data_IF_324016804378
#
_entry.id   IF_324016804378
#
_cell.length_a   1.000
_cell.length_b   1.000
_cell.length_c   1.000
_cell.angle_alpha   90.00
_cell.angle_beta   90.00
_cell.angle_gamma   90.00
#
_symmetry.space_group_name_H-M   'P 1'
#
loop_
_entity.id
_entity.type
_entity.pdbx_description
1 polymer ?
#
# COMPACT_ATOMS: atom_id res chain seq x y z
N UNK A 1 3.88 12.74 6.28
CA UNK A 1 4.55 12.68 7.79
C UNK A 1 4.10 11.87 8.00
N UNK A 2 5.21 11.31 9.49
CA UNK A 2 4.88 10.22 10.48
C UNK A 2 3.44 10.82 11.55
N UNK A 3 2.70 10.05 11.98
CA UNK A 3 1.72 10.58 13.88
C UNK A 3 2.70 11.23 14.43
N UNK A 4 2.51 12.68 14.62
CA UNK A 4 3.11 13.21 15.82
C UNK A 4 2.90 11.96 17.22
N UNK A 5 3.93 12.56 17.95
CA UNK A 5 3.79 11.98 19.58
C UNK A 5 2.77 12.59 20.14
N UNK A 6 2.01 11.89 20.99
CA UNK A 6 0.73 12.02 22.11
C UNK A 6 1.29 13.37 22.87
N UNK A 7 0.22 14.68 22.87
CA UNK A 7 0.59 15.53 23.52
C UNK A 7 1.17 15.57 25.13
N UNK A 8 0.32 14.47 25.61
CA UNK A 8 0.70 13.77 26.90
C UNK A 8 1.84 13.02 27.08
N UNK A 9 2.45 12.82 26.29
CA UNK A 9 4.11 12.52 26.12
C UNK A 9 4.83 13.25 25.59
N UNK A 10 4.37 14.36 24.94
CA UNK A 10 5.67 15.68 24.54
C UNK A 10 5.72 16.39 25.94
N UNK A 11 4.16 16.81 26.48
CA UNK A 11 4.10 17.46 28.18
C UNK A 11 4.85 16.66 29.00
N UNK A 12 5.14 15.56 29.27
CA UNK A 12 5.42 14.91 30.23
C UNK A 12 7.48 14.65 29.68
N UNK A 13 7.73 14.41 28.43
CA UNK A 13 8.87 14.45 27.61
C UNK A 13 9.70 16.02 27.99
N UNK A 14 8.57 17.51 27.76
CA UNK A 14 9.28 19.09 28.71
C UNK A 14 9.98 19.09 29.66
N UNK A 15 8.44 18.58 30.87
CA UNK A 15 9.29 17.87 32.23
C UNK A 15 10.09 17.53 32.33
N UNK A 16 10.67 16.14 32.05
CA UNK A 16 11.60 15.54 32.18
C UNK A 16 12.77 16.21 31.60
N UNK A 17 13.23 16.94 30.40
CA UNK A 17 14.01 18.16 30.62
C UNK A 17 14.43 18.56 31.50
N UNK A 18 13.32 19.71 31.58
CA UNK A 18 13.24 20.47 32.68
C UNK A 18 14.03 19.90 33.71
N UNK A 19 13.30 19.35 34.17
CA UNK A 19 13.69 18.35 35.73
C UNK A 19 15.79 18.34 35.48
N UNK A 20 15.95 17.19 33.90
CA UNK A 20 17.64 17.29 34.12
C UNK A 20 18.20 18.62 33.96
N UNK A 21 17.89 19.32 33.79
CA UNK A 21 18.41 21.11 33.99
C UNK A 21 18.79 21.25 35.65
N UNK A 22 18.00 20.63 36.26
CA UNK A 22 18.10 21.26 37.78
C UNK A 22 18.59 20.06 38.84
N UNK A 23 18.32 18.80 38.17
CA UNK A 23 18.45 17.59 38.96
C UNK A 23 19.26 16.24 38.13
N UNK A 24 19.79 15.60 39.15
CA UNK A 24 20.23 14.06 38.56
C UNK A 24 19.10 13.11 37.89
N UNK A 25 19.53 12.33 36.68
CA UNK A 25 18.71 11.45 36.24
C UNK A 25 18.89 10.41 37.15
N UNK A 26 17.35 9.49 37.22
CA UNK A 26 17.61 8.40 37.94
C UNK A 26 17.37 7.62 37.12
N UNK A 27 17.96 7.20 36.16
CA UNK A 27 18.08 6.14 35.15
C UNK A 27 19.33 4.95 35.89
N UNK A 28 20.34 5.58 36.34
CA UNK A 28 21.56 4.90 37.11
C UNK A 28 20.51 4.05 38.59
N UNK A 29 19.85 5.31 39.02
CA UNK A 29 18.98 4.30 40.46
C UNK A 29 18.21 3.23 39.34
N UNK A 30 17.70 3.24 38.71
CA UNK A 30 16.73 2.21 38.35
C UNK A 30 17.66 1.02 37.24
N UNK A 31 18.31 1.56 37.17
CA UNK A 31 19.72 0.05 36.45
C UNK A 31 19.72 -0.52 37.86
N UNK A 32 20.74 -0.01 38.66
CA UNK A 32 20.63 -0.97 40.35
C UNK A 32 19.95 -1.29 40.97
N UNK A 33 18.90 -0.65 40.85
CA UNK A 33 17.43 -1.69 41.16
C UNK A 33 17.11 -2.60 40.71
N UNK A 34 17.11 -2.74 39.05
CA UNK A 34 16.97 -4.06 37.89
C UNK A 34 18.03 -5.01 39.11
N UNK A 35 19.12 -4.43 38.81
CA UNK A 35 20.72 -5.65 39.22
C UNK A 35 20.08 -6.14 40.69
N UNK A 36 19.59 -5.81 41.74
CA UNK A 36 19.30 -6.07 42.78
C UNK A 36 18.58 -6.72 42.40
N UNK A 37 17.39 -6.82 41.88
CA UNK A 37 15.92 -7.54 41.97
C UNK A 37 16.23 -9.07 40.51
N UNK A 38 17.78 -9.06 40.42
CA UNK A 38 17.74 -10.09 39.06
C UNK A 38 18.80 -11.16 39.49
N UNK A 39 18.91 -12.01 38.84
CA UNK A 39 20.20 -12.91 39.33
C UNK A 39 21.13 -12.96 38.82
N UNK A 40 22.41 -13.05 39.57
CA UNK A 40 23.46 -12.38 39.27
C UNK A 40 24.16 -12.82 37.51
N UNK A 41 23.63 -14.00 37.42
CA UNK A 41 23.73 -14.08 35.71
C UNK A 41 22.94 -13.21 34.61
N UNK A 42 21.87 -12.96 35.29
CA UNK A 42 20.93 -11.92 34.10
C UNK A 42 21.05 -10.69 33.92
N UNK A 43 21.70 -10.27 35.59
CA UNK A 43 22.02 -8.81 35.39
C UNK A 43 23.41 -8.40 34.31
N UNK A 44 24.50 -9.97 34.13
CA UNK A 44 25.35 -9.42 33.87
C UNK A 44 25.29 -9.08 32.40
N UNK A 45 24.08 -9.71 31.65
CA UNK A 45 23.81 -8.96 30.56
C UNK A 45 23.83 -7.73 30.29
N UNK A 46 23.42 -7.14 31.30
CA UNK A 46 22.94 -5.45 31.06
C UNK A 46 24.02 -4.93 32.40
N UNK A 47 24.90 -5.04 32.04
CA UNK A 47 25.84 -4.45 33.05
C UNK A 47 27.08 -2.99 31.40
N UNK A 48 27.24 -2.06 32.35
CA UNK A 48 28.30 -1.34 31.46
C UNK A 48 29.49 -2.08 31.39
N UNK A 49 29.84 -2.04 29.52
CA UNK A 49 31.00 -3.21 29.39
C UNK A 49 32.22 -2.36 29.67
N UNK A 50 33.06 -3.43 30.25
CA UNK A 50 34.36 -2.50 30.56
C UNK A 50 35.42 -2.30 29.44
N UNK A 51 34.72 -3.12 28.29
CA UNK A 51 35.76 -2.48 27.02
C UNK A 51 35.50 -1.17 26.96
N UNK A 52 36.32 -0.20 26.52
CA UNK A 52 36.60 1.15 25.98
C UNK A 52 35.70 0.99 24.49
N UNK A 53 34.84 2.05 24.60
CA UNK A 53 34.19 2.53 23.20
C UNK A 53 35.24 2.93 22.48
N UNK A 54 35.11 2.49 21.33
CA UNK A 54 35.65 3.12 19.84
C UNK A 54 35.30 3.57 19.23
N UNK A 55 35.42 5.44 18.52
CA UNK A 55 34.69 5.31 17.60
C UNK A 55 35.79 5.60 16.10
N UNK A 56 36.09 4.90 14.95
CA UNK A 56 36.76 4.90 14.08
C UNK A 56 36.64 6.23 12.94
N UNK A 57 37.43 6.80 11.93
CA UNK A 57 37.35 7.78 11.17
C UNK A 57 36.45 7.44 10.10
N UNK A 58 35.45 8.06 9.73
CA UNK A 58 34.39 7.91 9.05
C UNK A 58 35.08 6.87 7.77
N UNK A 59 35.77 6.83 6.93
CA UNK A 59 36.39 6.79 5.65
C UNK A 59 36.83 5.41 6.33
N UNK A 60 37.08 5.10 7.18
CA UNK A 60 37.99 3.57 7.63
C UNK A 60 36.81 2.29 7.85
N UNK A 61 36.60 1.43 7.06
CA UNK A 61 35.73 0.36 6.75
C UNK A 61 36.37 -0.80 7.65
N UNK A 62 35.68 -1.77 8.27
CA UNK A 62 35.91 -2.79 9.32
C UNK A 62 36.19 -4.01 8.06
N UNK A 63 36.98 -4.51 8.52
CA UNK A 63 37.56 -5.59 7.47
C UNK A 63 36.38 -7.08 7.74
N UNK A 64 36.88 -8.47 7.47
CA UNK A 64 36.02 -9.43 7.20
C UNK A 64 35.55 -10.20 8.60
N UNK A 65 36.06 -9.09 9.65
CA UNK A 65 35.84 -9.58 11.01
C UNK A 65 34.60 -9.80 11.71
N UNK A 66 34.39 -10.31 12.59
CA UNK A 66 33.36 -9.30 13.27
C UNK A 66 33.43 -8.87 14.65
N UNK A 67 34.89 -8.39 14.66
CA UNK A 67 35.31 -7.73 16.26
C UNK A 67 36.41 -6.36 15.97
N UNK A 68 36.18 -5.65 16.36
CA UNK A 68 37.26 -4.56 15.97
C UNK A 68 38.76 -4.72 16.89
N UNK A 69 39.46 -5.77 17.04
CA UNK A 69 40.38 -6.14 17.45
C UNK A 69 41.44 -6.10 16.96
N UNK A 70 41.49 -6.34 15.41
CA UNK A 70 42.50 -6.11 14.83
C UNK A 70 42.21 -4.87 13.83
N UNK A 71 41.77 -4.17 14.20
CA UNK A 71 41.16 -2.51 13.80
C UNK A 71 42.55 -1.95 14.16
N UNK A 72 43.03 -1.06 12.80
CA UNK A 72 44.22 -0.23 12.49
C UNK A 72 43.59 1.29 13.79
N UNK A 73 44.60 0.89 15.08
CA UNK A 73 44.01 1.99 16.24
C UNK A 73 44.88 3.73 15.73
N UNK A 74 45.43 3.49 14.92
CA UNK A 74 45.65 4.57 14.06
C UNK A 74 44.47 5.82 13.78
N UNK A 75 43.29 4.82 13.01
CA UNK A 75 42.56 5.31 13.25
C UNK A 75 41.40 6.18 13.81
N UNK A 76 41.48 5.77 15.07
CA UNK A 76 40.83 5.98 16.03
C UNK A 76 40.27 7.68 15.99
N UNK A 77 39.45 8.43 16.29
CA UNK A 77 39.19 9.28 16.30
C UNK A 77 39.63 9.79 17.80
N UNK A 78 40.37 10.78 17.96
CA UNK A 78 40.69 11.42 18.71
C UNK A 78 39.14 12.21 20.28
N UNK A 79 39.12 11.63 21.29
CA UNK A 79 37.96 12.62 21.80
C UNK A 79 38.36 12.79 23.18
N UNK A 80 37.54 13.95 23.47
CA UNK A 80 38.13 14.40 24.92
C UNK A 80 37.42 12.82 26.46
N UNK A 81 38.35 12.71 27.00
CA UNK A 81 37.31 11.64 28.04
C UNK A 81 36.52 12.13 28.39
N UNK A 82 35.71 11.44 28.72
CA UNK A 82 34.20 11.72 29.74
C UNK A 82 34.21 12.09 31.48
N UNK A 83 34.07 13.01 31.69
CA UNK A 83 33.95 13.65 32.82
C UNK A 83 32.53 12.65 33.64
N UNK A 84 32.51 11.65 33.51
CA UNK A 84 31.65 10.53 34.35
C UNK A 84 31.56 9.47 33.26
N UNK A 85 31.16 8.50 33.77
CA UNK A 85 30.19 7.19 32.98
C UNK A 85 28.96 6.98 33.03
N UNK A 86 28.01 8.22 33.27
CA UNK A 86 26.50 8.33 33.12
C UNK A 86 26.45 7.60 31.92
N UNK A 87 24.96 7.39 31.68
CA UNK A 87 24.11 7.71 30.28
C UNK A 87 23.62 9.29 29.92
N UNK A 88 24.39 9.41 28.76
CA UNK A 88 23.80 10.35 28.04
C UNK A 88 22.17 10.32 27.28
N UNK A 89 21.65 11.18 27.79
CA UNK A 89 20.25 11.50 27.03
C UNK A 89 19.98 12.57 26.28
N UNK A 90 19.83 12.10 24.76
CA UNK A 90 19.83 12.91 23.78
C UNK A 90 18.34 13.34 23.16
N UNK A 91 17.89 14.29 22.85
CA UNK A 91 16.61 14.81 22.65
C UNK A 91 17.26 15.34 21.24
N UNK A 92 16.25 14.62 20.03
CA UNK A 92 15.93 15.01 18.77
C UNK A 92 15.14 14.36 17.66
N UNK A 93 16.16 14.08 16.53
CA UNK A 93 15.26 13.25 15.36
C UNK A 93 16.17 11.99 15.32
N UNK A 94 14.74 11.28 15.06
CA UNK A 94 15.66 9.44 15.16
C UNK A 94 15.26 9.60 13.36
N UNK A 95 16.00 9.21 12.39
CA UNK A 95 15.55 8.89 11.44
C UNK A 95 15.56 7.19 11.18
N UNK A 96 14.08 6.74 10.43
CA UNK A 96 14.09 5.30 10.18
C UNK A 96 14.56 4.65 9.12
N UNK A 97 15.30 3.57 8.76
CA UNK A 97 15.93 3.41 7.67
C UNK A 97 15.45 1.52 7.56
N UNK A 98 14.71 1.60 6.38
CA UNK A 98 14.65 -0.07 5.77
C UNK A 98 15.78 -1.30 5.71
N UNK A 99 17.02 -0.74 5.54
CA UNK A 99 18.27 -1.48 5.57
C UNK A 99 19.03 -0.83 6.91
N UNK A 100 19.92 -1.72 7.34
CA UNK A 100 21.05 -1.25 8.52
C UNK A 100 21.95 -0.67 8.12
N UNK A 101 22.06 0.78 8.08
CA UNK A 101 22.90 2.01 7.96
C UNK A 101 24.56 1.39 8.54
N UNK A 102 25.46 0.50 7.66
CA UNK A 102 26.90 0.48 7.98
C UNK A 102 27.99 1.14 7.34
N UNK A 103 27.30 2.04 7.06
CA UNK A 103 28.97 3.18 6.78
C UNK A 103 28.97 4.72 7.16
N UNK A 104 29.73 4.81 7.32
CA UNK A 104 30.43 5.87 8.57
C UNK A 104 30.19 7.13 7.74
N UNK A 105 30.21 7.09 6.34
CA UNK A 105 30.15 8.25 5.52
C UNK A 105 28.90 8.62 5.35
N UNK A 106 28.04 7.61 5.00
CA UNK A 106 26.69 7.52 4.93
C UNK A 106 26.14 8.09 6.54
N UNK A 107 26.24 8.02 7.45
CA UNK A 107 25.51 7.89 8.50
C UNK A 107 26.26 9.82 9.12
N UNK A 108 27.65 10.14 8.64
CA UNK A 108 27.54 11.66 8.84
C UNK A 108 26.53 12.43 7.56
N UNK A 109 26.59 12.21 6.47
CA UNK A 109 25.27 12.97 5.62
C UNK A 109 24.53 12.74 5.89
N UNK A 110 24.15 11.61 6.84
CA UNK A 110 22.24 11.48 6.95
C UNK A 110 22.26 12.52 8.39
N UNK A 111 23.12 12.54 9.27
CA UNK A 111 23.57 13.84 10.23
C UNK A 111 23.22 14.80 9.80
N UNK A 112 24.08 15.56 8.95
CA UNK A 112 24.25 16.65 8.15
C UNK A 112 22.92 17.38 7.43
N UNK A 113 22.08 16.43 6.75
CA UNK A 113 21.37 16.58 5.70
C UNK A 113 19.72 16.51 6.79
N UNK A 114 20.02 15.83 7.55
CA UNK A 114 18.20 15.84 8.23
C UNK A 114 18.64 16.01 9.51
N UNK A 115 19.61 16.50 10.14
CA UNK A 115 19.92 16.71 12.01
C UNK A 115 19.46 15.77 12.60
N UNK A 116 19.41 14.40 12.02
CA UNK A 116 19.47 13.12 12.83
C UNK A 116 20.04 12.96 13.99
N UNK A 117 19.99 12.34 15.03
CA UNK A 117 20.80 11.54 15.67
C UNK A 117 21.42 10.34 16.20
N UNK A 118 20.04 9.48 15.88
CA UNK A 118 20.17 8.18 15.22
C UNK A 118 19.52 7.67 14.51
N UNK A 119 19.86 6.38 14.01
CA UNK A 119 19.29 6.08 12.86
C UNK A 119 18.74 4.27 13.43
N UNK A 120 17.35 3.76 13.25
CA UNK A 120 16.45 2.94 13.54
C UNK A 120 15.85 1.92 12.52
N UNK A 121 15.44 1.02 12.49
CA UNK A 121 14.92 0.38 11.17
C UNK A 121 13.18 -0.38 11.96
N UNK A 122 12.39 0.50 12.79
CA UNK A 122 10.85 -0.50 12.59
C UNK A 122 10.27 0.72 13.46
N UNK A 123 10.45 1.84 13.96
CA UNK A 123 9.61 2.64 14.73
C UNK A 123 9.00 3.57 13.66
N UNK A 124 9.25 3.83 12.52
CA UNK A 124 8.47 4.63 11.61
C UNK A 124 7.07 3.82 11.28
N UNK A 125 7.24 2.64 11.16
CA UNK A 125 6.33 1.36 10.72
C UNK A 125 4.92 1.14 11.40
N UNK A 126 5.21 1.76 13.41
CA UNK A 126 4.40 1.75 14.28
C UNK A 126 3.85 3.16 14.03
N UNK A 127 4.38 4.38 13.72
CA UNK A 127 4.01 5.48 13.97
C UNK A 127 3.20 5.72 12.54
N UNK A 128 3.62 5.37 11.90
CA UNK A 128 2.16 5.31 10.74
C UNK A 128 0.77 4.63 10.80
N UNK A 129 0.46 3.81 12.37
CA UNK A 129 -0.45 3.01 12.45
C UNK A 129 -0.95 3.79 14.06
N UNK A 130 -0.45 4.27 14.72
CA UNK A 130 -0.74 5.21 15.79
C UNK A 130 -0.02 6.17 16.07
N UNK A 131 -0.35 7.25 17.13
CA UNK A 131 0.92 8.02 17.82
C UNK A 131 1.40 7.25 18.99
N UNK A 132 3.06 7.89 18.61
CA UNK A 132 3.70 7.21 19.92
C UNK A 132 5.15 8.43 20.04
N UNK A 133 6.10 8.17 20.99
CA UNK A 133 7.19 8.41 21.35
C UNK A 133 8.04 7.12 21.46
N UNK A 134 9.35 8.08 20.23
CA UNK A 134 10.34 6.40 20.36
C UNK A 134 11.36 6.87 21.22
N UNK A 135 11.75 5.95 21.91
CA UNK A 135 12.79 5.91 22.90
C UNK A 135 14.16 4.74 22.60
N UNK A 136 14.88 4.68 22.29
CA UNK A 136 16.37 4.16 22.01
C UNK A 136 17.31 4.26 22.49
N UNK A 137 17.96 3.46 22.85
CA UNK A 137 19.49 2.91 23.37
C UNK A 137 20.56 2.90 22.58
N UNK A 138 21.84 3.84 22.34
CA UNK A 138 22.78 4.17 21.34
C UNK A 138 23.71 3.07 22.06
N UNK A 139 24.05 1.94 21.05
CA UNK A 139 25.53 0.91 21.19
C UNK A 139 26.18 0.61 20.36
N UNK A 140 25.76 1.54 18.62
CA UNK A 140 26.84 1.36 17.65
C UNK A 140 26.89 2.55 17.03
N UNK A 141 27.54 2.98 16.21
CA UNK A 141 27.82 4.07 15.49
C UNK A 141 27.81 4.33 14.45
N UNK A 142 26.28 3.29 13.55
CA UNK A 142 25.69 2.77 12.15
C UNK A 142 26.77 2.84 10.97
N UNK A 143 27.89 2.67 11.34
CA UNK A 143 29.62 2.49 10.71
C UNK A 143 29.37 0.86 10.38
N UNK A 144 30.13 0.32 10.16
CA UNK A 144 30.50 -0.80 9.68
C UNK A 144 31.61 -1.96 10.74
N UNK A 145 31.81 -0.77 11.97
CA UNK A 145 32.73 -1.63 13.55
C UNK A 145 31.30 -1.71 14.55
N UNK A 146 30.85 -2.89 14.34
CA UNK A 146 29.30 -3.42 15.34
C UNK A 146 30.39 -3.52 16.98
N UNK A 147 29.50 -3.45 17.85
CA UNK A 147 30.20 -3.59 19.06
C UNK A 147 28.76 -4.06 19.59
N UNK A 148 28.69 -5.16 19.84
CA UNK A 148 27.91 -5.97 20.40
C UNK A 148 27.60 -6.08 22.08
N UNK A 149 28.76 -5.69 22.57
CA UNK A 149 28.88 -5.77 23.70
C UNK A 149 27.70 -4.53 24.69
N UNK A 150 27.63 -3.55 24.17
CA UNK A 150 26.76 -2.42 24.14
C UNK A 150 25.27 -2.40 24.41
N UNK A 151 25.45 -3.67 23.46
CA UNK A 151 23.57 -3.85 23.32
C UNK A 151 22.75 -4.00 24.40
N UNK A 152 23.23 -4.48 25.45
CA UNK A 152 22.18 -4.96 26.76
C UNK A 152 22.52 -3.70 27.45
N UNK A 153 23.56 -3.19 27.60
CA UNK A 153 23.40 -1.80 28.95
C UNK A 153 22.72 -0.76 28.16
N UNK A 154 22.74 -0.32 26.91
CA UNK A 154 21.96 0.48 25.63
C UNK A 154 20.38 0.56 26.19
N UNK A 155 19.65 -1.18 25.94
CA UNK A 155 18.58 -1.41 25.91
C UNK A 155 18.25 -1.66 27.41
N UNK A 156 18.82 -1.23 28.63
CA UNK A 156 18.80 -1.26 30.16
C UNK A 156 18.42 0.24 30.43
N UNK A 157 19.51 1.01 29.85
CA UNK A 157 19.40 2.52 29.49
C UNK A 157 17.91 3.02 29.28
N UNK A 158 17.91 2.90 28.28
CA UNK A 158 16.69 3.36 27.63
C UNK A 158 15.04 2.60 28.42
N UNK A 159 15.42 1.61 28.82
CA UNK A 159 14.10 0.77 29.58
C UNK A 159 13.89 1.86 31.33
N UNK A 160 15.19 2.14 31.81
CA UNK A 160 15.05 2.84 32.43
C UNK A 160 14.92 4.00 32.61
N UNK A 161 14.92 4.68 31.27
CA UNK A 161 14.69 5.96 30.68
C UNK A 161 13.37 6.46 30.82
N UNK A 162 12.94 5.21 29.99
CA UNK A 162 11.00 4.80 29.56
C UNK A 162 10.49 4.95 30.68
N UNK A 163 11.18 4.34 31.90
CA UNK A 163 9.93 4.31 33.39
C UNK A 163 10.33 5.70 33.77
N UNK A 164 11.68 6.81 33.57
CA UNK A 164 11.87 7.44 34.29
C UNK A 164 10.68 8.59 33.53
N UNK A 165 10.35 8.48 32.29
CA UNK A 165 9.33 9.76 31.36
C UNK A 165 8.01 8.86 32.10
N UNK A 166 7.99 7.82 31.95
CA UNK A 166 6.08 7.37 32.75
C UNK A 166 6.01 8.13 34.27
N UNK A 167 7.52 7.98 34.73
CA UNK A 167 6.65 7.92 36.36
C UNK A 167 6.53 10.24 35.99
N UNK A 168 6.55 11.21 35.21
CA UNK A 168 6.62 11.89 35.06
C UNK A 168 5.26 12.41 34.45
N UNK A 169 4.08 11.59 34.13
CA UNK A 169 3.34 11.33 32.79
C UNK A 169 2.24 11.69 33.91
N UNK A 170 1.25 12.74 33.79
CA UNK A 170 0.33 13.34 34.39
C UNK A 170 -1.12 11.93 34.25
N UNK A 171 -1.78 12.04 35.30
CA UNK A 171 -1.98 10.85 35.48
C UNK A 171 -4.21 11.54 34.85
N UNK A 172 -4.07 12.56 35.61
CA UNK A 172 -5.26 13.13 34.84
C UNK A 172 -5.54 13.30 33.30
N UNK A 173 -4.58 13.68 32.87
CA UNK A 173 -4.02 13.35 31.18
C UNK A 173 -4.05 12.08 30.53
N UNK A 174 -4.01 10.83 31.40
CA UNK A 174 -3.71 9.67 31.06
C UNK A 174 -5.47 9.00 30.40
N UNK A 175 -6.06 9.54 31.77
CA UNK A 175 -7.33 8.70 31.67
C UNK A 175 -8.10 9.49 30.49
N UNK A 176 -7.48 11.06 29.92
CA UNK A 176 -8.23 10.91 28.96
C UNK A 176 -8.00 11.44 27.39
N UNK A 177 -6.53 10.54 27.38
CA UNK A 177 -6.31 10.38 26.18
C UNK A 177 -6.34 9.26 25.57
N UNK A 178 -7.14 9.20 24.26
CA UNK A 178 -7.66 7.75 23.99
C UNK A 178 -6.24 6.59 24.14
N UNK A 179 -6.15 5.22 23.87
CA UNK A 179 -5.99 4.57 23.64
C UNK A 179 -4.59 4.11 22.25
N UNK A 180 -3.78 3.77 22.17
CA UNK A 180 -3.32 3.02 20.84
C UNK A 180 -4.80 2.41 20.65
N UNK A 181 -5.35 1.41 20.96
CA UNK A 181 -6.07 0.28 20.94
C UNK A 181 -7.29 1.24 19.91
N UNK A 182 -7.84 2.27 21.09
CA UNK A 182 -8.98 2.88 20.52
C UNK A 182 -8.71 4.03 18.95
N UNK A 183 -7.61 4.34 18.99
CA UNK A 183 -7.23 5.14 18.08
C UNK A 183 -7.14 4.14 16.65
N UNK A 184 -6.48 3.18 16.94
CA UNK A 184 -6.45 1.99 15.86
C UNK A 184 -8.38 1.41 15.53
N UNK A 185 -9.07 1.08 16.29
CA UNK A 185 -9.96 0.84 16.11
C UNK A 185 -11.29 2.01 15.96
N UNK A 186 -10.68 3.30 16.07
CA UNK A 186 -11.64 4.42 15.51
C UNK A 186 -11.47 4.17 13.95
N UNK A 187 -10.37 4.24 13.79
CA UNK A 187 -9.63 4.87 12.16
C UNK A 187 -10.01 3.37 11.45
N UNK A 188 -10.04 2.21 12.04
CA UNK A 188 -10.27 1.03 11.07
C UNK A 188 -12.27 1.69 11.20
N UNK A 189 -12.87 1.99 12.29
CA UNK A 189 -14.29 1.95 12.09
C UNK A 189 -14.95 2.91 11.21
N UNK A 190 -14.08 4.58 11.21
CA UNK A 190 -14.26 5.70 10.96
C UNK A 190 -14.30 5.40 8.94
N UNK A 191 -13.70 4.75 8.92
CA UNK A 191 -13.18 4.49 7.08
C UNK A 191 -14.28 3.35 6.66
N UNK A 192 -14.10 2.30 7.54
CA UNK A 192 -14.81 0.80 6.60
C UNK A 192 -16.03 1.02 6.36
N UNK A 193 -15.89 1.09 4.69
CA UNK A 193 -17.11 0.88 3.87
C UNK A 193 -16.64 -0.54 3.07
N UNK A 194 -17.24 -1.74 3.12
CA UNK A 194 -16.70 -2.78 3.17
C UNK A 194 -17.12 -2.96 0.98
N UNK A 195 -16.68 -3.75 0.54
CA UNK A 195 -16.85 -3.74 -1.09
C UNK A 195 -18.02 -3.97 -0.92
N UNK A 196 -19.28 -3.59 -1.87
CA UNK A 196 -20.61 -3.61 -2.60
C UNK A 196 -20.42 -4.39 -4.12
N UNK A 197 -20.58 -6.01 -4.46
CA UNK A 197 -20.85 -5.90 -5.42
C UNK A 197 -22.04 -6.27 -5.76
N UNK A 198 -23.36 -6.19 -4.92
CA UNK A 198 -24.54 -6.65 -5.08
C UNK A 198 -25.12 -6.13 -6.67
N UNK A 199 -24.66 -5.19 -7.37
CA UNK A 199 -25.00 -4.83 -8.80
C UNK A 199 -23.64 -5.23 -9.88
N UNK A 200 -22.57 -6.42 -9.54
CA UNK A 200 -21.84 -6.83 -9.86
C UNK A 200 -21.40 -8.37 -10.84
N UNK A 201 -21.43 -8.55 -11.98
CA UNK A 201 -21.79 -10.04 -12.03
C UNK A 201 -20.61 -11.07 -11.25
N UNK A 202 -20.77 -12.01 -10.73
CA UNK A 202 -20.38 -12.77 -10.32
C UNK A 202 -19.83 -14.36 -11.51
N UNK A 203 -18.81 -13.70 -11.90
CA UNK A 203 -18.02 -14.75 -12.88
C UNK A 203 -17.20 -15.85 -12.54
N UNK A 204 -18.00 -17.13 -11.88
CA UNK A 204 -17.25 -18.39 -11.63
C UNK A 204 -15.91 -18.65 -12.54
N UNK A 205 -15.65 -18.03 -13.71
CA UNK A 205 -14.56 -18.83 -14.33
C UNK A 205 -13.66 -17.33 -15.06
N UNK A 206 -12.42 -17.03 -14.05
CA UNK A 206 -11.92 -16.23 -14.15
C UNK A 206 -10.29 -16.43 -14.41
N UNK A 207 -9.46 -16.33 -16.08
CA UNK A 207 -8.44 -17.35 -16.47
C UNK A 207 -6.95 -16.41 -16.83
N UNK A 208 -6.29 -16.83 -16.45
CA UNK A 208 -5.03 -16.04 -16.83
C UNK A 208 -5.07 -14.52 -15.98
N UNK A 209 -4.20 -13.44 -16.46
CA UNK A 209 -3.81 -12.37 -16.01
C UNK A 209 -3.28 -12.16 -14.83
N UNK A 210 -2.94 -13.13 -13.74
CA UNK A 210 -1.63 -13.07 -12.65
C UNK A 210 -0.53 -11.99 -12.47
N UNK A 211 -0.14 -11.84 -13.80
CA UNK A 211 1.09 -10.77 -13.69
C UNK A 211 0.08 -9.38 -14.15
N UNK A 212 -1.52 -8.96 -14.53
CA UNK A 212 -2.05 -8.07 -14.83
C UNK A 212 -2.20 -7.68 -13.34
N UNK A 213 -2.78 -8.47 -12.08
CA UNK A 213 -3.00 -8.47 -11.09
C UNK A 213 -1.66 -7.82 -10.00
N UNK A 214 -0.47 -8.75 -10.40
CA UNK A 214 0.22 -8.66 -9.34
C UNK A 214 0.95 -7.46 -9.69
N UNK A 215 1.23 -6.35 -11.12
CA UNK A 215 1.56 -5.67 -11.33
C UNK A 215 0.71 -4.14 -10.99
N UNK A 216 -0.87 -4.82 -11.14
CA UNK A 216 -1.41 -3.50 -10.41
C UNK A 216 -1.58 -3.71 -9.01
N UNK A 217 -1.28 -4.11 -7.79
CA UNK A 217 -1.37 -4.53 -6.49
C UNK A 217 -0.07 -3.89 -6.48
N UNK A 218 0.86 -4.27 -7.37
CA UNK A 218 2.51 -3.54 -6.91
C UNK A 218 2.01 -2.38 -6.85
N UNK A 219 1.70 -1.47 -7.74
CA UNK A 219 1.31 0.08 -7.76
C UNK A 219 0.25 0.52 -6.66
N UNK A 220 -0.98 0.22 -6.94
CA UNK A 220 -2.27 0.46 -6.01
C UNK A 220 -2.66 -0.21 -4.43
N UNK A 221 -0.99 -0.85 -4.42
CA UNK A 221 -1.02 -1.12 -2.51
C UNK A 221 -1.51 0.06 -1.79
N UNK A 222 -2.36 -0.23 -0.44
CA UNK A 222 -2.72 0.73 0.31
C UNK A 222 -1.46 0.94 1.53
N UNK A 223 -0.62 1.61 0.83
CA UNK A 223 0.45 1.91 2.14
C UNK A 223 -0.05 3.27 2.00
N UNK A 224 0.53 3.77 3.30
CA UNK A 224 0.19 5.57 4.13
C UNK A 224 1.14 6.19 3.20
N UNK A 225 1.40 6.30 1.90
CA UNK A 225 2.39 7.06 1.00
C UNK A 225 1.07 8.06 0.51
N UNK A 226 2.06 9.22 0.62
CA UNK A 226 1.38 10.73 0.92
C UNK A 226 1.24 11.19 -0.55
N UNK A 227 0.86 10.42 -1.25
CA UNK A 227 0.75 10.57 -2.84
C UNK A 227 -0.66 9.58 -3.41
N UNK A 228 -1.25 10.00 -4.12
CA UNK A 228 -2.29 9.52 -4.90
C UNK A 228 -1.87 8.65 -5.75
N UNK A 229 -2.80 7.21 -6.02
CA UNK A 229 -1.91 6.78 -7.09
C UNK A 229 -3.33 6.46 -8.22
N UNK A 230 -3.10 6.55 -9.30
CA UNK A 230 -4.06 6.59 -10.49
C UNK A 230 -3.51 5.65 -11.43
N UNK A 231 -4.13 4.49 -11.42
CA UNK A 231 -3.79 3.33 -12.32
C UNK A 231 -4.88 3.33 -13.81
N UNK A 232 -4.15 3.00 -14.88
CA UNK A 232 -5.50 3.11 -16.20
C UNK A 232 -5.10 1.69 -16.51
N UNK A 233 -6.01 0.87 -16.21
CA UNK A 233 -6.38 -0.10 -17.38
C UNK A 233 -7.51 -0.33 -18.28
N UNK A 234 -6.80 -0.39 -19.63
CA UNK A 234 -6.63 -0.03 -20.77
C UNK A 234 -6.97 -0.78 -22.09
N UNK A 235 -7.69 -1.04 -22.61
CA UNK A 235 -7.45 -2.26 -23.93
C UNK A 235 -8.87 -2.07 -24.73
N UNK A 236 -8.89 -2.90 -25.74
CA UNK A 236 -9.78 -3.14 -26.76
C UNK A 236 -10.99 -3.16 -25.65
N UNK A 237 -12.53 -2.94 -26.61
CA UNK A 237 -13.51 -3.89 -25.89
C UNK A 237 -13.66 -5.19 -25.65
N UNK A 238 -14.55 -5.54 -24.85
CA UNK A 238 -14.29 -7.19 -24.79
C UNK A 238 -13.10 -7.96 -24.37
N UNK A 239 -12.08 -7.18 -23.72
CA UNK A 239 -10.83 -7.77 -23.18
C UNK A 239 -10.92 -8.05 -21.95
N UNK A 240 -12.08 -7.71 -21.47
CA UNK A 240 -12.09 -8.04 -19.64
C UNK A 240 -11.26 -6.57 -18.72
N UNK A 241 -11.26 -5.95 -19.08
CA UNK A 241 -10.86 -4.78 -18.22
C UNK A 241 -11.56 -4.78 -16.99
N UNK A 242 -12.86 -4.73 -17.17
CA UNK A 242 -14.37 -4.54 -15.97
C UNK A 242 -13.90 -5.75 -15.36
N UNK A 243 -13.63 -7.30 -15.56
CA UNK A 243 -13.56 -8.47 -15.00
C UNK A 243 -12.06 -8.24 -14.31
N UNK A 244 -11.27 -7.81 -14.36
CA UNK A 244 -9.85 -7.62 -13.73
C UNK A 244 -10.25 -6.63 -12.92
N UNK A 245 -10.26 -6.34 -13.24
CA UNK A 245 -10.93 -4.73 -11.99
C UNK A 245 -11.92 -5.48 -10.98
N UNK A 246 -12.79 -5.96 -11.52
CA UNK A 246 -13.28 -6.44 -10.37
C UNK A 246 -12.79 -7.90 -9.35
N UNK A 247 -11.87 -8.58 -10.12
CA UNK A 247 -11.06 -9.45 -9.57
C UNK A 247 -9.80 -9.54 -8.72
N UNK A 248 -9.19 -7.67 -9.44
CA UNK A 248 -8.43 -6.78 -8.12
C UNK A 248 -9.17 -6.61 -6.76
N UNK A 249 -10.39 -6.15 -6.94
CA UNK A 249 -10.95 -5.50 -6.36
C UNK A 249 -11.54 -6.35 -4.73
N UNK A 250 -11.80 -8.08 -5.15
CA UNK A 250 -11.78 -9.17 -4.78
C UNK A 250 -10.95 -9.55 -3.99
N UNK A 251 -9.58 -9.52 -4.79
CA UNK A 251 -8.63 -10.03 -4.67
C UNK A 251 -8.23 -9.19 -2.80
N UNK A 252 -8.26 -7.93 -3.25
CA UNK A 252 -7.74 -7.13 -2.04
C UNK A 252 -8.87 -6.26 -1.19
N UNK A 253 -10.02 -7.05 -0.80
CA UNK A 253 -11.48 -6.02 -0.46
C UNK A 253 -10.93 -5.49 1.09
N UNK A 254 -10.08 -6.69 1.86
CA UNK A 254 -9.54 -6.90 3.33
C UNK A 254 -7.80 -5.59 3.57
N UNK A 255 -7.20 -5.57 2.34
CA UNK A 255 -6.31 -4.19 2.47
C UNK A 255 -6.35 -2.87 1.95
N UNK A 256 -8.04 -2.94 1.74
CA UNK A 256 -8.34 -0.88 1.49
C UNK A 256 -9.37 -0.90 2.81
N UNK A 257 -9.47 0.45 3.45
CA UNK A 257 -10.33 0.18 4.34
C UNK A 257 -12.20 0.87 2.98
N UNK A 258 -11.85 1.40 2.36
CA UNK A 258 -13.30 1.50 1.60
C UNK A 258 -13.15 1.41 -0.16
N UNK A 259 -13.70 0.69 -0.61
CA UNK A 259 -13.90 0.09 -1.79
C UNK A 259 -15.46 1.06 -2.74
N UNK A 260 -15.09 1.87 -3.50
CA UNK A 260 -16.42 2.06 -4.18
C UNK A 260 -16.06 1.58 -5.76
N UNK A 261 -17.11 1.48 -6.58
CA UNK A 261 -17.41 1.22 -7.91
C UNK A 261 -18.58 1.77 -8.86
N UNK A 262 -17.86 2.65 -9.18
CA UNK A 262 -18.59 3.71 -10.14
C UNK A 262 -18.75 3.55 -11.52
N UNK A 263 -19.93 4.15 -11.87
CA UNK A 263 -20.13 4.05 -13.51
C UNK A 263 -19.20 5.35 -14.18
N UNK A 264 -18.59 5.09 -14.88
CA UNK A 264 -17.91 6.01 -15.83
C UNK A 264 -18.96 6.62 -17.30
N UNK A 265 -19.73 5.80 -17.37
CA UNK A 265 -20.41 6.03 -18.78
C UNK A 265 -20.13 6.90 -19.34
N UNK A 266 -21.29 8.33 -18.57
CA UNK A 266 -21.25 9.34 -18.63
C UNK A 266 -20.99 10.08 -17.68
N UNK A 267 -21.06 11.74 -17.72
CA UNK A 267 -21.12 12.79 -16.25
C UNK A 267 -22.10 12.31 -15.75
N UNK A 268 -23.27 12.20 -16.25
CA UNK A 268 -24.39 11.93 -15.36
C UNK A 268 -24.45 10.75 -14.33
N UNK A 269 -24.52 9.63 -15.12
CA UNK A 269 -24.33 8.00 -14.48
C UNK A 269 -23.12 7.92 -13.46
N UNK A 270 -22.23 9.18 -13.82
CA UNK A 270 -20.56 8.98 -12.46
C UNK A 270 -21.28 9.98 -11.38
N UNK A 271 -22.03 10.86 -11.48
CA UNK A 271 -22.36 11.83 -10.37
C UNK A 271 -23.13 10.91 -9.43
N UNK A 272 -24.33 10.26 -10.39
CA UNK A 272 -25.50 9.73 -9.45
C UNK A 272 -24.78 8.02 -8.62
N UNK A 273 -24.14 7.89 -9.00
CA UNK A 273 -22.71 6.85 -8.51
C UNK A 273 -22.20 7.52 -7.13
N UNK A 274 -21.40 8.56 -7.68
CA UNK A 274 -21.17 9.06 -6.55
C UNK A 274 -21.80 9.76 -5.30
N UNK A 275 -23.34 10.33 -5.85
CA UNK A 275 -24.48 10.37 -4.64
C UNK A 275 -24.83 8.88 -3.61
N UNK A 276 -24.90 7.64 -4.78
CA UNK A 276 -25.47 6.14 -4.26
C UNK A 276 -24.34 6.29 -3.05
N UNK A 277 -23.39 6.27 -3.53
CA UNK A 277 -22.16 6.00 -2.43
C UNK A 277 -22.00 6.57 -1.30
N UNK A 278 -22.24 7.64 -1.44
CA UNK A 278 -22.65 8.58 0.03
C UNK A 278 -23.43 7.65 0.89
N UNK A 279 -24.48 7.17 1.01
CA UNK A 279 -25.36 6.54 1.39
C UNK A 279 -24.34 5.46 2.29
N UNK A 280 -23.53 4.89 1.61
CA UNK A 280 -22.88 3.75 2.04
C UNK A 280 -21.80 4.42 3.74
N UNK A 281 -21.39 5.34 3.60
CA UNK A 281 -20.18 5.94 4.12
C UNK A 281 -20.77 6.28 5.77
N UNK A 282 -20.02 5.76 6.94
CA UNK A 282 -20.20 5.93 8.42
C UNK A 282 -21.04 6.93 8.82
N UNK A 283 -21.90 7.83 9.48
CA UNK A 283 -22.14 9.07 10.01
C UNK A 283 -22.53 10.25 8.76
N UNK A 284 -22.46 9.91 7.16
CA UNK A 284 -23.35 10.87 6.70
C UNK A 284 -24.88 10.20 6.53
N UNK A 285 -25.53 10.89 6.79
CA UNK A 285 -27.02 10.53 6.08
C UNK A 285 -26.87 11.67 5.00
N UNK A 286 -27.14 10.33 3.58
CA UNK A 286 -27.25 10.75 2.93
C UNK A 286 -29.12 10.54 2.64
N UNK A 287 -29.78 12.24 3.01
CA UNK A 287 -30.58 12.43 2.70
C UNK A 287 -31.66 11.46 1.69
N UNK A 288 -32.10 11.02 2.24
CA UNK A 288 -32.95 9.63 1.03
C UNK A 288 -33.54 10.17 -0.02
N UNK A 289 -32.41 10.15 -1.00
CA UNK A 289 -33.01 10.17 -2.55
C UNK A 289 -33.12 11.55 -2.82
N UNK A 290 -31.84 12.18 -3.38
CA UNK A 290 -31.62 13.33 -4.68
C UNK A 290 -33.00 13.31 -5.36
N UNK A 291 -33.75 14.43 -5.26
CA UNK A 291 -34.51 14.79 -6.21
C UNK A 291 -34.55 15.75 -7.10
N UNK A 292 -33.39 16.52 -7.34
CA UNK A 292 -32.98 17.02 -8.44
C UNK A 292 -31.25 17.02 -8.44
N UNK A 293 -30.73 17.46 -10.01
CA UNK A 293 -29.19 17.33 -10.49
C UNK A 293 -28.50 17.93 -9.28
N UNK A 294 -29.33 19.21 -8.69
CA UNK A 294 -27.88 19.83 -7.48
C UNK A 294 -27.91 19.30 -6.28
N UNK A 295 -28.95 18.48 -5.62
CA UNK A 295 -28.81 17.82 -4.94
C UNK A 295 -27.86 16.86 -5.07
N UNK A 296 -27.44 16.09 -6.32
CA UNK A 296 -27.13 14.65 -6.58
C UNK A 296 -25.61 15.24 -6.51
N UNK A 297 -25.22 16.54 -7.26
CA UNK A 297 -23.91 17.51 -7.13
C UNK A 297 -23.09 17.40 -6.20
N UNK A 298 -24.16 17.73 -4.86
CA UNK A 298 -23.64 18.47 -3.56
C UNK A 298 -23.35 17.00 -2.71
N UNK A 299 -23.63 15.75 -2.90
CA UNK A 299 -23.61 14.61 -2.87
C UNK A 299 -22.20 13.98 -3.43
N UNK A 300 -22.58 13.97 -4.60
CA UNK A 300 -21.37 13.90 -4.91
C UNK A 300 -19.85 14.13 -4.31
N UNK A 301 -19.85 15.81 -4.31
CA UNK A 301 -19.09 16.67 -3.70
C UNK A 301 -19.11 16.42 -2.05
N UNK A 302 -19.48 15.71 -1.57
CA UNK A 302 -19.45 15.39 -0.19
C UNK A 302 -18.82 14.13 -0.12
N UNK A 303 -18.68 13.15 -0.68
CA UNK A 303 -18.51 11.91 -1.44
C UNK A 303 -17.06 12.30 -1.62
N UNK A 304 -16.81 12.79 -2.17
CA UNK A 304 -15.10 13.32 -2.48
C UNK A 304 -14.66 14.09 -1.45
N UNK A 305 -15.29 15.04 -0.74
CA UNK A 305 -14.61 15.34 0.48
C UNK A 305 -14.26 14.37 1.28
N UNK A 306 -14.93 13.41 1.64
CA UNK A 306 -15.27 12.36 2.91
C UNK A 306 -13.76 11.36 2.22
N UNK A 307 -13.84 11.49 1.27
CA UNK A 307 -12.52 10.65 0.67
C UNK A 307 -10.97 11.56 1.10
N UNK A 308 -11.36 12.79 0.79
CA UNK A 308 -10.10 13.80 1.35
C UNK A 308 -9.72 13.58 2.50
N UNK A 309 -10.64 13.28 3.28
CA UNK A 309 -10.34 13.44 5.04
C UNK A 309 -8.88 12.85 5.38
N UNK A 310 -8.34 13.64 6.43
CA UNK A 310 -7.42 13.27 7.19
C UNK A 310 -7.42 11.93 7.59
N UNK A 311 -5.98 11.13 7.85
CA UNK A 311 -6.28 10.16 7.81
C UNK A 311 -7.00 8.68 6.92
N UNK A 312 -7.91 8.92 6.00
CA UNK A 312 -8.55 8.57 5.02
C UNK A 312 -7.25 7.88 3.90
N UNK A 313 -6.17 7.30 4.03
CA UNK A 313 -5.47 7.29 3.04
C UNK A 313 -5.78 6.09 2.06
N UNK A 314 -6.18 5.09 2.68
CA UNK A 314 -6.58 3.59 2.60
C UNK A 314 -7.45 2.89 1.39
N UNK A 315 -8.36 4.10 0.70
CA UNK A 315 -9.38 3.97 -0.03
C UNK A 315 -9.14 3.86 -1.46
N UNK A 316 -9.63 2.65 -1.77
CA UNK A 316 -9.55 2.54 -3.78
C UNK A 316 -10.85 2.85 -4.14
N UNK A 317 -11.40 3.51 -5.42
CA UNK A 317 -12.30 4.03 -6.18
C UNK A 317 -12.23 3.70 -7.64
N UNK A 318 -12.71 2.87 -8.18
CA UNK A 318 -13.10 2.32 -9.58
C UNK A 318 -13.95 2.86 -10.27
N UNK A 319 -13.15 3.71 -11.15
CA UNK A 319 -14.28 4.39 -12.35
C UNK A 319 -14.07 3.37 -13.77
N UNK A 320 -15.54 2.47 -13.74
CA UNK A 320 -15.85 1.74 -14.64
C UNK A 320 -16.39 2.22 -15.94
N UNK A 321 -15.87 1.72 -17.35
CA UNK A 321 -16.28 2.70 -18.80
C UNK A 321 -16.32 4.02 -18.85
N UNK A 322 -14.59 4.32 -18.63
CA UNK A 322 -14.53 5.85 -19.14
C UNK A 322 -13.99 5.77 -20.65
N UNK A 323 -15.13 5.97 -21.64
CA UNK A 323 -14.87 6.20 -23.13
C UNK A 323 -15.39 7.22 -23.49
N UNK A 324 -15.63 8.40 -22.56
CA UNK A 324 -15.72 9.58 -23.24
C UNK A 324 -15.13 10.32 -22.46
N UNK A 325 -13.89 11.09 -22.90
CA UNK A 325 -13.09 12.07 -22.14
C UNK A 325 -12.70 13.06 -22.54
N UNK A 326 -13.19 14.51 -22.67
CA UNK A 326 -12.33 15.50 -23.06
C UNK A 326 -11.70 16.05 -21.47
N UNK A 327 -10.54 17.07 -21.82
CA UNK A 327 -9.75 17.47 -20.65
C UNK A 327 -10.19 18.78 -20.54
N UNK A 328 -10.19 19.28 -19.46
CA UNK A 328 -10.65 21.20 -19.40
C UNK A 328 -10.15 21.43 -20.57
N UNK A 329 -10.43 22.65 -21.06
CA UNK A 329 -10.36 23.22 -22.67
C UNK A 329 -10.59 22.36 -24.02
N UNK A 330 -11.02 21.54 -23.89
CA UNK A 330 -11.02 20.77 -25.56
C UNK A 330 -12.61 21.23 -25.55
N UNK A 331 -13.25 21.95 -26.31
CA UNK A 331 -14.59 22.08 -27.00
C UNK A 331 -15.12 21.23 -28.01
N UNK A 332 -14.29 20.32 -27.90
CA UNK A 332 -14.53 18.57 -29.07
C UNK A 332 -14.60 18.01 -28.69
N UNK A 333 -16.32 16.96 -28.72
CA UNK A 333 -16.94 15.94 -28.28
C UNK A 333 -17.55 16.29 -27.40
N UNK A 334 -18.80 15.24 -27.17
CA UNK A 334 -19.09 15.23 -25.41
C UNK A 334 -18.60 14.28 -24.60
N UNK A 335 -17.24 14.50 -24.42
CA UNK A 335 -16.91 14.22 -23.34
C UNK A 335 -16.65 14.74 -22.39
N UNK A 336 -16.28 14.18 -21.10
CA UNK A 336 -16.34 15.09 -19.67
C UNK A 336 -14.93 14.64 -19.13
N UNK A 337 -14.66 15.93 -18.56
CA UNK A 337 -13.25 15.94 -17.40
C UNK A 337 -13.14 14.83 -16.66
N UNK A 338 -12.71 13.86 -16.29
CA UNK A 338 -13.10 12.68 -15.16
C UNK A 338 -11.93 13.02 -14.06
N UNK A 339 -11.03 13.88 -14.14
CA UNK A 339 -10.43 14.35 -13.22
C UNK A 339 -10.92 15.60 -12.31
N UNK A 340 -12.13 16.06 -12.91
CA UNK A 340 -12.81 16.84 -11.72
C UNK A 340 -13.30 16.09 -10.62
N UNK A 341 -13.68 14.25 -10.56
CA UNK A 341 -14.26 13.91 -9.92
C UNK A 341 -13.30 13.14 -8.98
N UNK A 342 -12.07 13.55 -9.27
CA UNK A 342 -11.02 13.23 -8.40
C UNK A 342 -10.95 13.58 -6.79
N UNK A 343 -10.34 13.23 -5.46
CA UNK A 343 -11.22 13.83 -4.46
C UNK A 343 -9.44 14.63 -4.28
N UNK A 344 -9.74 16.04 -3.23
CA UNK A 344 -8.84 17.08 -3.30
C UNK A 344 -7.49 16.99 -3.02
N UNK A 345 -7.53 15.83 -2.14
CA UNK A 345 -6.11 15.42 -1.48
C UNK A 345 -5.40 14.01 -1.93
N UNK A 346 -3.92 14.16 -2.39
CA UNK A 346 -3.35 13.54 -2.90
C UNK A 346 -3.29 12.23 -2.14
N UNK A 347 -3.71 11.65 -1.73
CA UNK A 347 -3.69 10.34 -1.15
C UNK A 347 -4.89 9.18 -1.88
N UNK A 348 -4.49 8.13 -1.22
CA UNK A 348 -5.82 6.98 -1.39
C UNK A 348 -5.12 6.17 -3.26
N UNK A 349 -6.05 5.49 -3.64
CA UNK A 349 -5.87 4.74 -4.90
C UNK A 349 -7.39 4.72 -5.71
N UNK A 350 -7.02 4.90 -6.86
CA UNK A 350 -7.74 5.12 -8.27
C UNK A 350 -7.43 4.40 -9.42
N UNK A 351 -8.18 3.40 -9.85
CA UNK A 351 -8.39 2.40 -10.91
C UNK A 351 -9.10 2.87 -12.26
N UNK A 352 -8.94 3.17 -13.43
CA UNK A 352 -9.98 3.73 -14.12
C UNK A 352 -9.73 2.26 -15.21
N UNK A 353 -10.62 1.76 -16.15
CA UNK A 353 -11.30 0.77 -16.99
C UNK A 353 -11.66 1.84 -18.15
N UNK A 354 -11.06 1.52 -19.50
CA UNK A 354 -11.27 2.30 -20.72
C UNK A 354 -11.08 1.71 -21.58
N UNK A 355 -11.40 2.39 -23.14
CA UNK A 355 -11.11 2.10 -24.37
C UNK A 355 -10.29 2.98 -25.01
N UNK A 356 -9.98 3.91 -24.26
CA UNK A 356 -9.32 5.15 -24.54
C UNK A 356 -7.47 4.96 -24.21
N UNK A 357 -6.95 4.88 -25.48
CA UNK A 357 -5.23 4.96 -24.82
C UNK A 357 -5.13 6.48 -24.15
N UNK A 358 -5.91 7.69 -24.77
CA UNK A 358 -5.14 8.92 -24.48
C UNK A 358 -5.73 9.16 -23.05
N UNK A 359 -6.10 8.37 -22.68
CA UNK A 359 -6.84 8.77 -21.28
C UNK A 359 -5.37 8.68 -19.62
N UNK A 360 -4.73 7.65 -20.34
CA UNK A 360 -2.72 7.99 -19.83
C UNK A 360 -2.35 8.70 -19.04
N UNK A 361 -2.61 9.72 -19.83
CA UNK A 361 -2.11 11.26 -19.60
C UNK A 361 -2.26 11.71 -17.77
N UNK A 362 -3.39 10.74 -17.57
CA UNK A 362 -4.03 11.01 -15.97
C UNK A 362 -3.11 10.16 -15.22
N UNK A 363 -2.61 9.10 -15.50
CA UNK A 363 -1.85 8.17 -14.52
C UNK A 363 -1.29 6.81 -14.83
N UNK A 364 -0.66 5.97 -14.42
CA UNK A 364 0.02 5.03 -14.78
C UNK A 364 -0.78 4.03 -15.95
N UNK A 365 -0.44 3.71 -17.11
CA UNK A 365 -0.42 2.84 -17.96
C UNK A 365 -0.65 1.73 -17.74
N UNK A 366 -1.94 0.52 -17.76
CA UNK A 366 -1.77 -1.06 -17.40
C UNK A 366 -2.36 -1.41 -18.70
N UNK A 367 -1.84 -1.59 -20.04
CA UNK A 367 -2.40 -2.07 -21.10
C UNK A 367 -2.74 -4.00 -20.71
N UNK A 368 -4.61 -3.90 -20.79
CA UNK A 368 -5.02 -5.10 -21.08
C UNK A 368 -4.59 -5.91 -22.80
N UNK A 369 -3.80 -6.95 -22.71
CA UNK A 369 -3.41 -7.82 -23.01
C UNK A 369 -4.28 -8.82 -24.27
N UNK A 370 -4.40 -9.54 -25.70
CA UNK A 370 -5.15 -10.68 -25.42
C UNK A 370 -4.39 -11.34 -24.68
N UNK A 371 -5.79 -12.65 -24.47
CA UNK A 371 -4.92 -14.33 -23.59
C UNK A 371 -4.27 -14.56 -24.32
N UNK A 372 -2.75 -15.63 -23.95
CA UNK A 372 -2.17 -16.22 -24.97
C UNK A 372 -3.18 -18.22 -25.25
N UNK A 373 -2.26 -18.59 -25.96
CA UNK A 373 -2.94 -19.78 -26.33
C UNK A 373 -3.68 -20.79 -25.23
N UNK A 374 -2.87 -20.94 -24.23
CA UNK A 374 -2.86 -21.81 -22.97
C UNK A 374 -4.69 -21.42 -22.42
N UNK A 375 -4.97 -19.71 -21.85
CA UNK A 375 -5.55 -19.16 -21.53
C UNK A 375 -6.67 -19.32 -22.08
N UNK A 376 -6.94 -19.07 -23.57
CA UNK A 376 -7.62 -19.16 -24.70
C UNK A 376 -8.05 -20.58 -24.74
N UNK A 377 -7.56 -21.65 -24.78
CA UNK A 377 -7.92 -23.16 -24.96
C UNK A 377 -8.99 -23.41 -23.47
N UNK A 378 -8.43 -22.55 -22.28
CA UNK A 378 -9.33 -22.69 -21.14
C UNK A 378 -10.44 -22.69 -21.00
N UNK A 379 -10.73 -20.72 -21.41
CA UNK A 379 -11.85 -20.55 -21.22
C UNK A 379 -12.77 -20.73 -22.39
N UNK A 380 -11.99 -21.25 -23.63
CA UNK A 380 -13.19 -21.61 -24.89
C UNK A 380 -13.75 -23.58 -24.10
N UNK A 381 -13.00 -24.02 -23.37
CA UNK A 381 -13.50 -25.26 -22.58
C UNK A 381 -14.41 -25.11 -22.01
N UNK A 382 -14.11 -24.52 -20.75
CA UNK A 382 -14.99 -24.09 -19.72
C UNK A 382 -16.50 -22.74 -20.00
N UNK A 383 -16.14 -22.36 -21.28
CA UNK A 383 -16.95 -21.53 -21.32
C UNK A 383 -18.16 -22.69 -22.84
N UNK A 384 -17.70 -23.38 -23.17
CA UNK A 384 -18.34 -24.73 -23.92
C UNK A 384 -19.30 -25.82 -23.12
N UNK A 385 -19.16 -25.97 -21.81
CA UNK A 385 -19.21 -27.08 -20.51
C UNK A 385 -18.29 -28.32 -20.98
N UNK A 386 -17.34 -28.73 -21.71
CA UNK A 386 -16.58 -29.37 -22.17
C UNK A 386 -15.07 -30.02 -20.98
N UNK A 387 -15.14 -28.97 -20.12
CA UNK A 387 -14.35 -29.02 -18.81
C UNK A 387 -14.60 -30.11 -18.03
N UNK A 388 -14.21 -31.08 -18.25
CA UNK A 388 -13.95 -32.37 -16.85
C UNK A 388 -12.64 -32.81 -16.92
N UNK A 389 -12.57 -33.21 -15.48
CA UNK A 389 -11.00 -33.03 -15.32
C UNK A 389 -10.29 -33.99 -15.73
N UNK A 390 -10.71 -34.79 -16.66
CA UNK A 390 -9.71 -36.21 -17.45
C UNK A 390 -9.60 -35.92 -18.81
N UNK A 391 -10.08 -34.78 -19.64
CA UNK A 391 -10.14 -34.83 -20.50
C UNK A 391 -8.94 -33.57 -21.26
N UNK A 392 -8.86 -32.61 -20.50
CA UNK A 392 -7.41 -31.57 -20.79
C UNK A 392 -6.52 -31.97 -21.47
N UNK A 393 -5.84 -32.92 -21.00
CA UNK A 393 -4.45 -33.38 -21.40
C UNK A 393 -4.80 -33.99 -23.21
N UNK A 394 -5.81 -34.16 -23.36
CA UNK A 394 -6.26 -35.21 -24.96
C UNK A 394 -6.66 -33.71 -25.90
N UNK A 395 -7.39 -32.88 -24.88
CA UNK A 395 -7.59 -32.09 -26.16
C UNK A 395 -6.90 -30.76 -26.43
N UNK A 396 -5.49 -30.48 -25.38
CA UNK A 396 -4.75 -29.77 -26.03
C UNK A 396 -3.68 -30.19 -27.24
N UNK A 397 -4.15 -31.18 -27.69
CA UNK A 397 -3.54 -31.52 -28.98
C UNK A 397 -4.88 -31.70 -30.00
N UNK A 398 -5.81 -31.56 -30.11
CA UNK A 398 -6.73 -31.63 -31.16
C UNK A 398 -6.66 -30.31 -32.07
N UNK A 399 -6.46 -30.20 -33.07
CA UNK A 399 -5.76 -29.60 -34.41
C UNK A 399 -7.37 -28.71 -34.61
N UNK A 400 -8.41 -28.70 -34.70
CA UNK A 400 -9.54 -27.70 -34.43
C UNK A 400 -9.71 -27.00 -33.31
N UNK A 401 -9.34 -27.40 -31.81
CA UNK A 401 -9.66 -26.38 -31.11
C UNK A 401 -8.54 -25.31 -31.06
N UNK A 402 -7.29 -25.65 -31.80
CA UNK A 402 -6.32 -24.62 -32.23
C UNK A 402 -6.47 -23.82 -33.30
N UNK A 403 -7.01 -24.22 -33.92
CA UNK A 403 -7.42 -24.08 -35.49
C UNK A 403 -8.83 -22.63 -34.73
N UNK A 404 -9.63 -23.07 -34.25
CA UNK A 404 -10.53 -21.58 -33.64
C UNK A 404 -10.09 -20.99 -32.49
N UNK A 405 -9.28 -21.79 -31.86
CA UNK A 405 -8.86 -20.22 -30.69
C UNK A 405 -7.66 -19.65 -31.53
N UNK A 406 -6.83 -19.86 -32.34
CA UNK A 406 -6.45 -18.91 -33.51
C UNK A 406 -7.10 -18.18 -34.30
N UNK A 407 -8.12 -18.40 -34.32
CA UNK A 407 -9.19 -17.36 -35.35
C UNK A 407 -9.69 -16.60 -34.28
N UNK A 408 -9.84 -16.92 -33.02
CA UNK A 408 -10.81 -15.87 -31.84
C UNK A 408 -9.57 -15.03 -31.68
N UNK A 409 -8.34 -15.13 -31.64
CA UNK A 409 -7.26 -14.08 -31.75
C UNK A 409 -7.35 -14.07 -30.22
N UNK A 410 -7.47 -15.04 -28.79
CA UNK A 410 -7.53 -14.75 -27.65
C UNK A 410 -8.02 -13.15 -27.25
N UNK A 411 -9.41 -13.15 -27.70
CA UNK A 411 -10.10 -11.78 -27.25
C UNK A 411 -11.59 -12.46 -26.58
N UNK A 412 -11.50 -11.94 -25.25
CA UNK A 412 -11.85 -13.07 -24.39
C UNK A 412 -13.44 -12.71 -24.61
N UNK A 413 -14.34 -11.92 -25.34
CA UNK A 413 -15.76 -11.98 -25.40
C UNK A 413 -15.97 -12.60 -26.49
N UNK A 414 -15.57 -13.35 -27.41
CA UNK A 414 -15.37 -13.51 -28.29
C UNK A 414 -15.58 -14.87 -28.64
N UNK A 415 -14.55 -15.83 -27.52
CA UNK A 415 -14.06 -16.92 -26.65
C UNK A 415 -15.38 -17.43 -26.30
N UNK A 416 -15.91 -16.11 -25.23
CA UNK A 416 -17.31 -17.26 -23.85
C UNK A 416 -18.13 -17.04 -25.27
N UNK A 417 -18.69 -15.92 -26.01
CA UNK A 417 -19.37 -16.34 -27.02
C UNK A 417 -19.49 -17.58 -27.80
N UNK A 418 -18.46 -17.65 -28.27
CA UNK A 418 -18.38 -18.94 -28.89
C UNK A 418 -18.57 -19.97 -28.26
N UNK A 419 -18.22 -20.53 -27.26
CA UNK A 419 -18.14 -21.60 -25.63
C UNK A 419 -20.07 -21.57 -25.41
N UNK A 420 -20.15 -20.47 -25.66
CA UNK A 420 -21.60 -19.90 -25.06
C UNK A 420 -22.24 -20.98 -26.05
N UNK A 421 -22.59 -20.37 -27.30
CA UNK A 421 -23.25 -21.15 -27.88
C UNK A 421 -22.80 -22.76 -28.46
N UNK A 422 -22.05 -23.23 -28.30
CA UNK A 422 -21.66 -24.37 -28.29
C UNK A 422 -22.46 -25.12 -27.58
N UNK A 423 -22.67 -24.46 -26.19
CA UNK A 423 -23.17 -25.67 -24.76
C UNK A 423 -24.55 -25.53 -25.33
N UNK A 424 -25.09 -23.97 -25.42
CA UNK A 424 -26.39 -23.83 -25.75
C UNK A 424 -27.23 -25.19 -27.35
N UNK A 425 -26.52 -25.15 -27.45
CA UNK A 425 -27.01 -25.32 -29.32
C UNK A 425 -26.60 -26.92 -29.13
N UNK A 426 -25.10 -27.63 -28.33
CA UNK A 426 -25.20 -29.34 -28.13
C UNK A 426 -23.97 -29.19 -29.51
N UNK A 427 -23.23 -28.01 -30.36
CA UNK A 427 -22.77 -28.18 -31.63
C UNK A 427 -21.04 -28.27 -30.76
N UNK A 428 -20.21 -29.15 -31.88
CA UNK A 428 -18.98 -29.60 -31.27
C UNK A 428 -18.06 -28.74 -31.93
N UNK A 429 -16.81 -28.16 -31.54
CA UNK A 429 -16.07 -27.30 -32.08
C UNK A 429 -15.62 -27.75 -33.29
N UNK A 430 -15.95 -28.73 -33.97
CA UNK A 430 -14.91 -29.06 -35.29
C UNK A 430 -16.04 -28.70 -35.86
N UNK A 431 -17.71 -28.59 -35.75
CA UNK A 431 -19.02 -27.90 -36.68
C UNK A 431 -18.64 -26.54 -36.36
N UNK A 432 -18.91 -26.00 -35.34
CA UNK A 432 -18.44 -24.56 -34.65
C UNK A 432 -17.11 -23.84 -35.70
N UNK A 433 -16.33 -24.81 -35.95
CA UNK A 433 -15.07 -24.48 -36.60
C UNK A 433 -15.70 -24.20 -38.03
N UNK A 434 -16.22 -25.18 -38.88
CA UNK A 434 -17.05 -25.00 -39.66
C UNK A 434 -17.83 -23.99 -40.41
N UNK A 435 -18.92 -23.72 -39.30
CA UNK A 435 -20.08 -22.79 -39.43
C UNK A 435 -19.20 -21.44 -39.57
N UNK A 436 -18.25 -20.83 -38.80
CA UNK A 436 -17.22 -20.06 -38.14
C UNK A 436 -16.80 -20.00 -40.09
N UNK A 437 -16.57 -20.63 -40.41
CA UNK A 437 -15.61 -20.22 -42.16
C UNK A 437 -16.36 -19.85 -43.05
N UNK A 438 -17.57 -21.01 -43.12
CA UNK A 438 -19.02 -20.58 -43.74
C UNK A 438 -19.32 -18.96 -44.04
N UNK A 439 -19.65 -18.74 -42.73
CA UNK A 439 -20.30 -17.28 -42.50
C UNK A 439 -19.14 -16.70 -42.80
N UNK A 440 -17.70 -16.63 -42.56
CA UNK A 440 -16.96 -15.48 -42.68
C UNK A 440 -17.05 -15.18 -43.97
N UNK A 441 -17.01 -16.37 -45.01
CA UNK A 441 -16.99 -16.20 -46.39
C UNK A 441 -17.84 -15.48 -46.88
N UNK A 442 -18.96 -16.09 -46.34
CA UNK A 442 -20.45 -15.29 -46.76
C UNK A 442 -20.32 -13.96 -46.81
N UNK A 443 -19.57 -13.51 -45.15
CA UNK A 443 -19.81 -11.84 -44.76
C UNK A 443 -18.63 -11.10 -45.23
N UNK A 444 -17.36 -11.99 -46.06
CA UNK A 444 -16.73 -10.99 -46.96
C UNK A 444 -17.22 -10.99 -48.28
N UNK A 445 -17.90 -12.01 -48.99
CA UNK A 445 -18.68 -11.51 -50.26
C UNK A 445 -19.95 -10.53 -50.00
N UNK A 446 -20.53 -10.23 -48.96
CA UNK A 446 -20.91 -9.16 -48.97
C UNK A 446 -21.13 -7.98 -48.39
N UNK A 447 -19.41 -7.87 -47.90
CA UNK A 447 -19.37 -6.93 -47.40
C UNK A 447 -17.99 -5.99 -48.86
N UNK A 448 -18.41 -5.34 -49.54
CA UNK A 448 -17.90 -5.23 -50.65
C UNK A 448 -16.86 -4.00 -50.03
N UNK A 449 -15.35 -3.92 -50.73
CA UNK A 449 -14.76 -3.03 -50.00
C UNK A 449 -15.18 -1.39 -49.98
N UNK A 450 -15.93 -0.71 -49.34
CA UNK A 450 -16.10 0.90 -49.77
C UNK A 450 -14.88 1.51 -49.43
N UNK A 451 -14.52 2.28 -49.97
CA UNK A 451 -13.66 3.05 -50.84
C UNK A 451 -13.29 4.61 -49.55
#
# INVERSE_FOLDING_TARGET
MLNRPPKVLLTALATLQAHHFTEDSRVLEFISDLQGKTTPRRAANFTRPTEEDRLYQAEYDHGASDTCIDCDQSNLTSRSSRDHDEPMIHYGLIASANQVVKDGRRRDQLAQDLGVYYVEMEAAGLMNDFPCLVIRGICDYADSHKNKAWQGYAAVVAAAYAKELVLVVPIDQVETTPTARDTLADSVQRFNVPLDLTLVPVIENFVGRQDELDNLWQYLQATNSSSRKVAILHGLGGMGKTQLAIRFARDHKDNFTAIFWLSGKDRDALLRSLSFALNRVPGQLGESGATDDREVEQQARHMLGWLGLEGNSRWLIIFDNIDQYSPLNSTVGNGYDIAEFFPVADHGSILITSRLQGLTELGEPFPVRKLDTYHTIRLLLQSSGLSAKNTTRKLESDSDIFALTSRLDGLPLAIILAGAFMRETGTSITEYLKFYRETWSELQLQSSPGR
#
